data_IF_187174798631
#
_entry.id   IF_187174798631
#
_cell.length_a   1.000
_cell.length_b   1.000
_cell.length_c   1.000
_cell.angle_alpha   90.00
_cell.angle_beta   90.00
_cell.angle_gamma   90.00
#
_symmetry.space_group_name_H-M   'P 1'
#
loop_
_entity.id
_entity.type
_entity.pdbx_description
1 polymer ?
#
# COMPACT_ATOMS: atom_id res chain seq x y z
N UNK A 1 -33.94 17.28 75.17
CA UNK A 1 -34.47 18.45 74.72
C UNK A 1 -35.45 17.90 73.73
N UNK A 2 -36.48 18.26 73.06
CA UNK A 2 -37.81 18.39 72.54
C UNK A 2 -37.02 18.16 70.72
N UNK A 3 -37.70 16.81 70.70
CA UNK A 3 -38.95 16.61 69.38
C UNK A 3 -39.21 16.83 68.00
N UNK A 4 -39.50 16.45 67.08
CA UNK A 4 -40.14 16.47 66.39
C UNK A 4 -39.60 15.50 65.25
N UNK A 5 -40.72 14.59 64.81
CA UNK A 5 -42.23 14.73 64.89
C UNK A 5 -42.98 15.36 64.52
N UNK A 6 -43.85 14.96 63.19
CA UNK A 6 -44.32 14.06 62.37
C UNK A 6 -43.43 13.34 61.35
N UNK A 7 -44.02 12.86 60.18
CA UNK A 7 -44.93 11.73 59.59
C UNK A 7 -45.26 10.96 58.48
N UNK A 8 -44.83 10.26 57.84
CA UNK A 8 -45.56 8.47 58.70
C UNK A 8 -46.81 8.33 58.48
N UNK A 9 -47.04 7.64 56.89
CA UNK A 9 -48.00 7.06 56.41
C UNK A 9 -47.83 6.75 55.01
N UNK A 10 -48.26 5.25 54.16
CA UNK A 10 -48.51 4.07 54.02
C UNK A 10 -48.75 3.34 53.63
N UNK A 11 -49.10 2.09 54.10
CA UNK A 11 -49.62 0.77 53.21
C UNK A 11 -49.86 0.56 51.99
N UNK A 12 -49.56 0.07 50.93
CA UNK A 12 -50.54 -0.24 49.99
C UNK A 12 -50.41 -1.06 49.38
N UNK A 13 -50.57 -2.53 48.53
CA UNK A 13 -50.16 -3.24 47.80
C UNK A 13 -51.59 -2.62 46.64
N UNK A 14 -50.90 -2.16 45.30
CA UNK A 14 -51.33 -2.87 44.30
C UNK A 14 -50.72 -1.91 43.05
N UNK A 15 -49.86 -2.42 42.23
CA UNK A 15 -50.10 -2.47 40.44
C UNK A 15 -48.85 -3.28 39.75
N UNK A 16 -49.75 -4.36 39.24
CA UNK A 16 -49.39 -5.34 38.51
C UNK A 16 -49.24 -4.72 36.81
N UNK A 17 -48.10 -5.57 36.05
CA UNK A 17 -47.62 -4.62 34.85
C UNK A 17 -47.01 -3.45 34.33
N UNK A 18 -46.40 -3.90 32.83
CA UNK A 18 -45.97 -2.91 32.47
C UNK A 18 -44.82 -2.59 32.96
N UNK A 19 -43.80 -3.00 33.05
CA UNK A 19 -42.04 -2.43 32.38
C UNK A 19 -41.63 -3.41 31.83
N UNK A 20 -41.28 -4.88 32.08
CA UNK A 20 -40.94 -6.30 31.56
C UNK A 20 -41.29 -6.76 29.85
N UNK A 21 -40.99 -5.29 29.34
CA UNK A 21 -41.27 -6.28 27.73
C UNK A 21 -40.26 -5.07 27.09
N UNK A 22 -39.31 -4.23 27.34
CA UNK A 22 -38.17 -3.83 26.51
C UNK A 22 -37.35 -3.90 28.11
N UNK A 23 -35.94 -4.15 27.19
CA UNK A 23 -35.26 -3.78 25.81
C UNK A 23 -34.47 -5.76 25.74
N UNK A 24 -35.58 -6.77 25.40
CA UNK A 24 -34.98 -7.91 24.93
C UNK A 24 -35.16 -8.23 23.39
N UNK A 25 -35.74 -7.45 22.56
CA UNK A 25 -35.41 -7.63 21.05
C UNK A 25 -34.15 -7.23 20.99
N UNK A 26 -32.64 -8.07 21.39
CA UNK A 26 -31.68 -8.09 20.35
C UNK A 26 -32.27 -9.18 18.96
N UNK A 27 -33.13 -8.60 18.17
CA UNK A 27 -34.05 -8.81 17.11
C UNK A 27 -32.70 -9.50 15.91
N UNK A 28 -33.46 -11.42 16.13
CA UNK A 28 -32.76 -12.20 15.80
C UNK A 28 -33.15 -12.26 14.42
N UNK A 29 -33.04 -11.58 13.50
CA UNK A 29 -33.60 -11.07 11.80
C UNK A 29 -32.62 -11.96 11.32
N UNK A 30 -33.17 -13.20 10.71
CA UNK A 30 -32.59 -13.84 9.86
C UNK A 30 -31.64 -13.31 9.16
N UNK A 31 -31.91 -12.43 8.77
CA UNK A 31 -31.45 -11.38 7.73
C UNK A 31 -30.09 -11.11 7.58
N UNK A 32 -30.05 -10.91 9.36
CA UNK A 32 -28.83 -10.06 9.93
C UNK A 32 -27.63 -10.90 9.77
N UNK A 33 -27.68 -12.52 10.18
CA UNK A 33 -26.87 -13.22 9.97
C UNK A 33 -26.19 -13.50 8.06
N UNK A 34 -27.33 -13.71 7.41
CA UNK A 34 -27.48 -13.43 6.06
C UNK A 34 -26.83 -12.82 5.34
N UNK A 35 -26.90 -11.20 5.51
CA UNK A 35 -26.20 -10.36 5.25
C UNK A 35 -24.76 -9.84 5.72
N UNK A 36 -24.24 -10.29 7.11
CA UNK A 36 -22.76 -10.48 7.52
C UNK A 36 -22.32 -11.35 6.48
N UNK A 37 -22.76 -12.87 6.14
CA UNK A 37 -22.08 -13.90 5.41
C UNK A 37 -21.59 -13.21 4.33
N UNK A 38 -22.87 -12.65 3.70
CA UNK A 38 -23.00 -12.10 2.27
C UNK A 38 -21.65 -11.04 2.14
N UNK A 39 -21.76 -10.19 3.11
CA UNK A 39 -20.74 -9.10 3.21
C UNK A 39 -18.96 -9.22 3.51
N UNK A 40 -19.21 -10.60 4.02
CA UNK A 40 -17.74 -11.14 3.77
C UNK A 40 -17.61 -12.01 2.65
N UNK A 41 -18.47 -12.60 2.08
CA UNK A 41 -18.16 -13.08 0.71
C UNK A 41 -18.24 -12.45 -0.27
N UNK A 42 -18.44 -10.68 0.09
CA UNK A 42 -18.13 -9.85 -1.20
C UNK A 42 -16.74 -9.22 -0.90
N UNK A 43 -16.49 -9.11 0.57
CA UNK A 43 -15.00 -8.49 0.68
C UNK A 43 -14.01 -9.90 0.42
N UNK A 44 -14.32 -10.98 0.91
CA UNK A 44 -13.52 -12.05 0.44
C UNK A 44 -13.13 -12.40 -1.44
N UNK A 45 -14.22 -12.22 -1.75
CA UNK A 45 -14.14 -12.04 -3.50
C UNK A 45 -13.78 -10.89 -3.92
N UNK A 46 -13.87 -9.76 -3.43
CA UNK A 46 -12.52 -8.44 -3.41
C UNK A 46 -11.34 -8.90 -3.52
N UNK A 47 -11.05 -9.43 -2.45
CA UNK A 47 -9.74 -9.50 -1.86
C UNK A 47 -9.07 -10.65 -2.79
N UNK A 48 -9.88 -11.48 -3.06
CA UNK A 48 -9.30 -12.82 -4.26
C UNK A 48 -8.86 -12.02 -5.66
N UNK A 49 -9.52 -11.47 -6.18
CA UNK A 49 -9.78 -11.28 -7.06
C UNK A 49 -8.96 -9.69 -7.23
N UNK A 50 -8.67 -8.88 -6.26
CA UNK A 50 -8.48 -7.40 -6.57
C UNK A 50 -6.85 -6.66 -5.66
N UNK A 51 -7.25 -7.81 -4.26
CA UNK A 51 -6.10 -7.01 -3.47
C UNK A 51 -5.36 -7.96 -2.88
N UNK A 52 -4.74 -9.27 -3.60
CA UNK A 52 -3.95 -10.35 -3.23
C UNK A 52 -2.91 -10.25 -3.86
N UNK A 53 -1.38 -10.07 -3.23
CA UNK A 53 -0.34 -9.68 -4.05
C UNK A 53 0.27 -11.08 -4.82
N UNK A 54 0.79 -10.89 -5.86
CA UNK A 54 1.30 -11.96 -6.48
C UNK A 54 2.90 -12.86 -5.69
N UNK A 55 2.49 -13.79 -5.15
CA UNK A 55 3.66 -14.44 -4.50
C UNK A 55 4.92 -14.57 -5.12
N UNK A 56 4.99 -14.32 -6.88
CA UNK A 56 6.26 -14.06 -7.37
C UNK A 56 6.94 -12.72 -7.49
N UNK A 57 5.95 -11.76 -7.41
CA UNK A 57 6.52 -10.12 -6.91
C UNK A 57 6.86 -10.35 -5.78
N UNK A 58 6.74 -10.11 -4.74
CA UNK A 58 7.37 -10.60 -3.55
C UNK A 58 8.39 -11.32 -3.42
N UNK A 59 8.34 -12.38 -3.77
CA UNK A 59 9.66 -13.00 -3.85
C UNK A 59 10.69 -12.84 -5.03
N UNK A 60 10.45 -11.70 -6.44
CA UNK A 60 11.75 -11.31 -6.71
C UNK A 60 12.28 -9.92 -5.76
N UNK A 61 11.21 -9.08 -5.52
CA UNK A 61 11.00 -7.97 -4.50
C UNK A 61 12.12 -8.00 -3.22
N UNK A 62 11.96 -9.52 -2.93
CA UNK A 62 12.77 -10.12 -1.53
C UNK A 62 14.22 -10.56 -2.31
N UNK A 63 14.89 -11.21 -3.32
CA UNK A 63 15.86 -11.01 -4.19
C UNK A 63 16.29 -9.68 -4.64
N UNK A 64 15.61 -8.59 -4.86
CA UNK A 64 16.62 -7.60 -4.95
C UNK A 64 16.98 -7.19 -3.81
N UNK A 65 16.12 -7.11 -2.67
CA UNK A 65 16.51 -6.62 -1.51
C UNK A 65 17.96 -7.32 -0.74
N UNK A 66 17.68 -8.62 -0.85
CA UNK A 66 18.62 -9.57 -0.48
C UNK A 66 20.13 -9.93 -1.47
N UNK A 67 19.99 -9.87 -2.70
CA UNK A 67 21.40 -9.90 -3.31
C UNK A 67 21.87 -8.56 -3.57
N UNK A 68 20.99 -7.22 -3.50
CA UNK A 68 21.70 -6.05 -4.07
C UNK A 68 22.48 -5.54 -3.26
N UNK A 69 23.28 -4.82 -3.97
CA UNK A 69 24.68 -3.77 -3.35
C UNK A 69 23.81 -2.52 -2.23
N UNK A 70 24.80 -2.37 -1.92
CA UNK A 70 24.29 -1.07 -0.91
C UNK A 70 24.13 0.05 -1.82
N UNK A 71 24.55 0.64 -3.23
CA UNK A 71 24.66 1.46 -4.11
C UNK A 71 23.14 1.11 -4.71
N UNK A 72 22.77 -0.48 -4.97
CA UNK A 72 21.22 -0.43 -4.96
C UNK A 72 20.08 -0.22 -4.08
N UNK A 73 20.12 -0.39 -2.80
CA UNK A 73 19.65 -0.74 -1.72
C UNK A 73 19.76 0.91 -0.74
N UNK A 74 20.56 1.92 -1.01
CA UNK A 74 20.86 3.08 -0.45
C UNK A 74 19.94 3.94 -1.32
N UNK A 75 19.82 3.70 -2.74
CA UNK A 75 19.04 4.68 -3.49
C UNK A 75 18.26 5.52 -3.27
N UNK A 76 17.80 6.69 -3.52
CA UNK A 76 16.86 7.11 -3.69
C UNK A 76 15.46 7.04 -3.95
N UNK A 77 15.78 5.81 -5.03
CA UNK A 77 14.41 5.06 -5.70
C UNK A 77 14.46 4.02 -5.50
N UNK A 78 13.92 3.10 -4.78
CA UNK A 78 13.64 1.62 -4.75
C UNK A 78 13.33 1.09 -5.53
N UNK A 79 13.77 0.40 -6.45
CA UNK A 79 13.67 -0.51 -8.09
C UNK A 79 12.67 -1.74 -7.19
N UNK A 80 12.13 -2.32 -7.64
CA UNK A 80 10.79 -3.20 -7.53
C UNK A 80 10.07 -3.56 -9.11
N UNK A 81 10.10 -5.09 -8.69
CA UNK A 81 9.09 -6.18 -9.72
C UNK A 81 7.46 -5.33 -9.17
N UNK A 82 6.31 -4.98 -10.12
CA UNK A 82 5.30 -4.81 -9.91
C UNK A 82 4.11 -5.89 -10.51
N UNK A 83 4.55 -6.30 -11.44
CA UNK A 83 3.87 -7.48 -11.90
C UNK A 83 4.64 -8.39 -12.59
N UNK A 84 4.41 -10.17 -12.51
CA UNK A 84 5.14 -11.06 -13.57
C UNK A 84 4.02 -11.36 -14.92
N UNK A 85 4.08 -10.99 -15.90
CA UNK A 85 3.27 -11.61 -17.27
C UNK A 85 3.59 -12.95 -17.61
N UNK A 86 3.72 -14.12 -16.94
CA UNK A 86 4.33 -15.16 -17.65
C UNK A 86 5.21 -15.89 -16.97
N UNK A 87 5.83 -15.27 -17.34
CA UNK A 87 7.73 -15.56 -17.61
C UNK A 87 8.44 -13.88 -17.76
N UNK A 88 7.90 -12.94 -17.67
CA UNK A 88 8.11 -11.59 -17.78
C UNK A 88 8.29 -10.79 -16.35
N UNK A 89 9.12 -10.30 -16.03
CA UNK A 89 9.08 -9.71 -14.90
C UNK A 89 8.75 -7.94 -15.41
N UNK A 90 7.79 -6.89 -14.83
CA UNK A 90 7.60 -5.83 -14.96
C UNK A 90 8.27 -4.97 -13.81
N UNK A 91 8.96 -4.01 -14.19
CA UNK A 91 9.85 -3.60 -12.73
C UNK A 91 9.42 -2.00 -13.03
N UNK A 92 9.20 -1.39 -11.83
CA UNK A 92 9.30 -0.14 -12.26
C UNK A 92 10.08 0.97 -11.97
N UNK A 93 9.75 1.76 -13.25
CA UNK A 93 11.02 3.05 -13.55
C UNK A 93 10.94 4.59 -13.71
N UNK A 94 11.16 4.65 -12.65
CA UNK A 94 10.99 6.73 -12.72
C UNK A 94 11.24 7.53 -14.14
N UNK A 95 12.31 6.99 -14.99
CA UNK A 95 12.44 7.31 -16.44
C UNK A 95 11.32 6.44 -17.41
N UNK A 96 11.65 7.59 -18.01
CA UNK A 96 10.33 7.04 -19.45
C UNK A 96 10.17 7.87 -20.91
N UNK A 97 10.87 7.73 -22.30
CA UNK A 97 10.51 8.42 -22.98
C UNK A 97 9.39 9.85 -22.61
N UNK A 98 8.72 9.69 -21.95
CA UNK A 98 7.74 10.51 -21.44
C UNK A 98 8.69 12.00 -20.09
N UNK A 99 9.10 10.84 -19.29
CA UNK A 99 10.05 11.42 -18.23
C UNK A 99 11.02 11.25 -18.63
N UNK A 100 12.08 12.14 -19.13
CA UNK A 100 13.26 12.00 -18.94
C UNK A 100 14.23 12.42 -18.31
N UNK A 101 15.51 11.66 -18.28
CA UNK A 101 16.50 11.57 -17.18
C UNK A 101 16.50 12.62 -16.32
N UNK A 102 16.61 13.98 -17.31
CA UNK A 102 17.21 15.47 -16.21
C UNK A 102 16.11 15.91 -14.79
N UNK A 103 14.45 15.43 -15.37
CA UNK A 103 13.05 15.83 -14.99
C UNK A 103 13.74 14.78 -13.21
N UNK A 104 13.89 13.42 -13.54
CA UNK A 104 13.68 12.92 -12.34
C UNK A 104 14.72 12.55 -12.05
N UNK A 105 16.51 13.05 -11.72
CA UNK A 105 17.57 13.94 -11.69
C UNK A 105 17.46 14.82 -10.75
N UNK A 106 16.73 15.46 -11.30
CA UNK A 106 16.64 16.71 -10.35
C UNK A 106 15.24 16.24 -9.20
N UNK A 107 14.73 15.46 -9.37
CA UNK A 107 13.22 14.85 -8.20
C UNK A 107 13.94 14.38 -7.38
N UNK A 108 14.95 12.89 -7.76
CA UNK A 108 15.94 12.42 -6.65
C UNK A 108 16.86 13.16 -6.10
N UNK A 109 17.81 14.16 -6.89
CA UNK A 109 18.96 14.62 -6.33
C UNK A 109 18.49 16.42 -6.56
N UNK A 110 17.83 17.46 -5.84
CA UNK A 110 17.57 18.73 -5.68
C UNK A 110 18.74 19.92 -6.11
N UNK A 111 19.66 19.33 -5.73
CA UNK A 111 21.13 20.18 -5.85
C UNK A 111 21.58 19.98 -7.39
N UNK A 112 20.90 18.97 -8.27
CA UNK A 112 21.01 18.99 -9.19
C UNK A 112 20.05 19.42 -10.52
N UNK A 113 18.70 19.89 -9.92
CA UNK A 113 18.10 20.86 -10.47
C UNK A 113 18.09 21.95 -11.75
N UNK A 114 18.17 21.49 -12.97
CA UNK A 114 18.82 22.91 -13.48
C UNK A 114 19.97 22.71 -13.95
N UNK A 115 20.84 21.65 -13.30
CA UNK A 115 21.76 21.56 -13.95
C UNK A 115 22.11 21.45 -15.54
N UNK A 116 23.26 21.77 -16.45
CA UNK A 116 23.38 21.20 -17.77
C UNK A 116 23.97 19.88 -17.47
N UNK A 117 23.04 19.08 -18.18
CA UNK A 117 23.86 17.48 -18.79
C UNK A 117 25.12 17.24 -18.84
N UNK A 118 25.82 17.97 -19.37
CA UNK A 118 27.54 18.27 -19.36
C UNK A 118 28.36 18.45 -17.91
N UNK A 119 27.23 18.72 -16.90
CA UNK A 119 27.41 18.89 -15.18
C UNK A 119 28.57 17.32 -14.91
N UNK A 120 29.73 17.26 -14.44
CA UNK A 120 30.15 16.16 -13.72
C UNK A 120 29.27 15.40 -12.60
N UNK A 121 28.65 16.29 -12.28
CA UNK A 121 27.93 15.36 -10.64
C UNK A 121 26.35 15.40 -11.74
N UNK A 122 25.66 15.58 -12.62
CA UNK A 122 24.64 15.24 -13.35
C UNK A 122 25.15 13.92 -14.16
N UNK A 123 26.32 13.98 -15.52
CA UNK A 123 27.40 12.37 -15.49
C UNK A 123 27.14 11.36 -14.87
N UNK A 124 27.67 11.71 -12.96
CA UNK A 124 27.88 11.01 -11.81
C UNK A 124 25.99 9.92 -11.68
N UNK A 125 25.23 10.75 -11.29
CA UNK A 125 24.18 10.62 -11.31
C UNK A 125 23.41 9.67 -12.49
N UNK A 126 24.04 10.10 -13.16
CA UNK A 126 23.89 9.30 -14.32
C UNK A 126 24.40 7.75 -14.72
N UNK A 127 25.37 7.76 -14.56
CA UNK A 127 26.55 6.59 -14.76
C UNK A 127 25.89 5.28 -13.44
N UNK A 128 25.78 6.71 -12.39
CA UNK A 128 24.98 5.08 -10.99
C UNK A 128 23.75 5.27 -11.14
N UNK A 129 22.60 5.49 -11.47
CA UNK A 129 21.07 5.09 -12.23
C UNK A 129 21.83 4.21 -12.92
N UNK A 130 22.66 4.12 -14.37
CA UNK A 130 22.40 3.25 -15.01
C UNK A 130 23.50 1.65 -14.37
N UNK A 131 24.18 1.97 -13.00
CA UNK A 131 24.84 0.71 -12.38
C UNK A 131 23.44 0.17 -12.13
N UNK A 132 22.57 1.02 -10.86
CA UNK A 132 21.48 0.12 -10.22
C UNK A 132 20.52 -0.26 -11.26
N UNK A 133 20.29 0.24 -12.01
CA UNK A 133 19.18 -0.32 -12.88
C UNK A 133 19.71 -1.62 -13.78
N UNK A 134 20.56 -1.52 -13.83
CA UNK A 134 21.22 -2.97 -15.02
C UNK A 134 21.40 -3.94 -13.56
N UNK A 135 22.07 -3.45 -12.12
CA UNK A 135 22.33 -4.70 -11.21
C UNK A 135 20.71 -5.19 -10.48
N UNK A 136 19.74 -4.17 -10.68
CA UNK A 136 18.37 -4.96 -10.26
C UNK A 136 17.70 -5.72 -11.23
N UNK A 137 18.07 -5.23 -12.66
CA UNK A 137 17.54 -6.19 -13.39
C UNK A 137 17.81 -7.05 -13.78
N UNK A 138 19.29 -8.00 -13.45
CA UNK A 138 20.24 -8.40 -13.64
C UNK A 138 19.56 -9.48 -12.63
N UNK A 139 19.68 -9.50 -11.04
CA UNK A 139 18.85 -10.17 -10.00
C UNK A 139 17.61 -10.68 -10.54
N UNK A 140 16.86 -9.63 -10.88
CA UNK A 140 15.83 -10.32 -11.64
C UNK A 140 15.55 -11.52 -12.93
N UNK A 141 16.55 -11.05 -13.43
CA UNK A 141 16.88 -12.35 -14.29
C UNK A 141 17.46 -13.51 -14.38
N UNK A 142 18.41 -13.09 -12.44
CA UNK A 142 18.89 -14.44 -12.35
C UNK A 142 17.64 -15.19 -11.59
N UNK A 143 16.76 -15.01 -11.34
CA UNK A 143 15.59 -15.95 -10.39
C UNK A 143 15.07 -16.77 -11.40
N UNK A 144 14.38 -17.64 -11.17
CA UNK A 144 13.83 -18.90 -11.53
C UNK A 144 12.64 -18.34 -12.34
N UNK A 145 12.24 -19.14 -13.56
CA UNK A 145 10.80 -18.51 -14.13
C UNK A 145 11.13 -17.50 -14.69
N UNK A 146 12.03 -16.25 -14.46
CA UNK A 146 12.29 -14.94 -14.90
C UNK A 146 13.02 -15.62 -16.38
N UNK A 147 11.91 -15.16 -17.37
CA UNK A 147 12.98 -15.17 -19.05
C UNK A 147 13.40 -13.69 -19.68
N UNK A 148 12.59 -12.24 -19.42
CA UNK A 148 12.73 -11.19 -19.53
C UNK A 148 11.98 -9.88 -18.34
N UNK A 149 13.01 -9.25 -18.14
CA UNK A 149 12.65 -7.98 -17.47
C UNK A 149 12.27 -6.94 -18.53
N UNK A 150 11.17 -6.05 -18.21
CA UNK A 150 10.11 -5.01 -18.92
C UNK A 150 10.47 -3.64 -17.95
N UNK A 151 10.17 -2.39 -18.60
CA UNK A 151 10.58 -1.28 -17.31
C UNK A 151 9.17 -0.87 -17.84
N UNK A 152 8.62 -0.32 -16.92
CA UNK A 152 7.07 0.37 -16.99
C UNK A 152 7.50 1.36 -15.89
N UNK A 153 6.65 2.83 -16.54
CA UNK A 153 6.98 4.21 -15.82
C UNK A 153 6.26 4.20 -14.26
N UNK A 154 7.13 4.26 -13.38
CA UNK A 154 6.07 4.31 -12.12
C UNK A 154 5.62 5.81 -11.98
N UNK A 155 4.15 6.04 -12.11
CA UNK A 155 3.31 7.24 -12.65
C UNK A 155 3.04 7.68 -11.02
N UNK A 156 3.00 6.84 -10.03
CA UNK A 156 2.57 6.68 -8.64
C UNK A 156 3.62 7.49 -7.99
N UNK A 157 4.81 7.24 -8.20
CA UNK A 157 6.16 7.98 -7.76
C UNK A 157 6.27 8.86 -8.28
N UNK A 158 5.82 9.34 -9.72
CA UNK A 158 6.08 10.79 -10.15
C UNK A 158 5.57 11.89 -9.67
N UNK A 159 3.47 11.08 -9.28
CA UNK A 159 2.88 12.23 -9.04
C UNK A 159 2.90 12.19 -7.18
N UNK A 160 3.77 10.92 -6.51
CA UNK A 160 4.22 11.85 -5.19
C UNK A 160 5.21 12.64 -4.76
N UNK A 161 5.88 12.69 -6.17
CA UNK A 161 7.23 13.89 -6.48
C UNK A 161 7.04 14.87 -7.10
N UNK A 162 5.31 15.02 -7.56
CA UNK A 162 4.44 16.44 -8.02
C UNK A 162 5.73 16.59 -9.36
N UNK A 163 5.75 15.36 -10.41
CA UNK A 163 6.50 15.56 -11.44
C UNK A 163 5.06 15.24 -12.50
N UNK A 164 5.11 16.59 -13.69
CA UNK A 164 4.44 16.62 -14.33
C UNK A 164 4.43 15.14 -15.26
N UNK A 165 3.55 14.64 -15.96
CA UNK A 165 3.55 13.44 -16.99
C UNK A 165 3.25 13.68 -18.24
N UNK A 166 3.20 15.40 -18.49
CA UNK A 166 2.92 15.85 -19.77
C UNK A 166 4.56 16.55 -19.91
#
# INVERSE_FOLDING_TARGET
MLIGIWHRHCNGCLQRSFSERMILEHSASPGKKVSITLIALAFSGIYWFGLRDDPKVTILNEAIQKNGSSALRDYPYQFQVVRVENTVAVMATPRSTTVPVYRMIGALYPSLAGKAPNDPDFIAAEKELAKVQTEAKKIVLEQPGVSEAKWELDQNWLIGKNISLN
#
